data_IF_477261843859
#
_entry.id   IF_477261843859
#
_cell.length_a   1.000
_cell.length_b   1.000
_cell.length_c   1.000
_cell.angle_alpha   90.00
_cell.angle_beta   90.00
_cell.angle_gamma   90.00
#
_symmetry.space_group_name_H-M   'P 1'
#
loop_
_entity.id
_entity.type
_entity.pdbx_description
1 polymer ?
#
# COMPACT_ATOMS: atom_id res chain seq x y z
N UNK A 1 -53.18 18.65 39.23
CA UNK A 1 -52.33 17.43 38.84
C UNK A 1 -52.24 17.21 37.19
N UNK A 2 -53.45 17.57 36.68
CA UNK A 2 -53.52 17.26 35.03
C UNK A 2 -52.94 18.59 34.03
N UNK A 3 -52.36 19.30 34.86
CA UNK A 3 -51.91 20.77 33.95
C UNK A 3 -50.61 20.61 34.33
N UNK A 4 -49.96 19.97 35.52
CA UNK A 4 -48.53 20.14 35.72
C UNK A 4 -47.54 18.92 34.83
N UNK A 5 -48.47 17.87 34.64
CA UNK A 5 -47.71 16.96 33.58
C UNK A 5 -47.70 17.55 32.45
N UNK A 6 -48.66 18.37 31.44
CA UNK A 6 -48.26 19.21 30.26
C UNK A 6 -47.38 20.26 30.48
N UNK A 7 -47.24 21.08 31.06
CA UNK A 7 -46.26 21.38 31.79
C UNK A 7 -44.80 21.15 31.44
N UNK A 8 -44.63 19.71 31.91
CA UNK A 8 -43.41 19.32 31.97
C UNK A 8 -42.92 18.71 30.50
N UNK A 9 -43.60 18.06 29.76
CA UNK A 9 -43.62 17.88 28.04
C UNK A 9 -43.24 18.47 27.51
N UNK A 10 -44.12 20.32 27.77
CA UNK A 10 -43.32 21.26 26.90
C UNK A 10 -42.49 21.91 26.68
N UNK A 11 -41.55 21.39 27.68
CA UNK A 11 -39.88 22.15 27.98
C UNK A 11 -39.46 21.16 27.50
N UNK A 12 -39.75 19.38 27.30
CA UNK A 12 -38.77 19.09 25.92
C UNK A 12 -38.81 18.43 24.83
N UNK A 13 -39.94 19.64 24.10
CA UNK A 13 -39.99 20.23 23.20
C UNK A 13 -39.07 20.86 22.36
N UNK A 14 -38.62 22.11 23.47
CA UNK A 14 -37.70 23.40 22.86
C UNK A 14 -36.19 23.30 22.71
N UNK A 15 -35.76 21.62 23.29
CA UNK A 15 -34.25 21.75 23.27
C UNK A 15 -33.16 21.37 21.84
N UNK A 16 -33.98 21.84 20.88
CA UNK A 16 -33.23 21.20 19.71
C UNK A 16 -32.40 22.65 18.61
N UNK A 17 -32.43 23.74 19.55
CA UNK A 17 -32.11 24.85 18.86
C UNK A 17 -31.12 26.12 19.57
N UNK A 18 -31.13 25.29 20.50
CA UNK A 18 -29.47 26.40 21.10
C UNK A 18 -27.96 26.15 21.10
N UNK A 19 -28.13 24.95 20.75
CA UNK A 19 -26.48 24.27 20.54
C UNK A 19 -26.23 24.15 19.15
N UNK A 20 -26.91 25.66 18.20
CA UNK A 20 -26.22 25.26 16.74
C UNK A 20 -24.96 25.58 16.89
N UNK A 21 -24.01 24.37 16.48
CA UNK A 21 -22.71 24.13 15.86
C UNK A 21 -22.07 26.01 15.87
N UNK A 22 -21.23 26.65 16.18
CA UNK A 22 -20.60 27.72 15.88
C UNK A 22 -20.29 27.54 13.94
N UNK A 23 -21.23 28.42 13.87
CA UNK A 23 -20.90 28.45 11.85
C UNK A 23 -19.98 29.13 11.71
N UNK A 24 -18.61 28.25 11.60
CA UNK A 24 -17.16 28.64 10.70
C UNK A 24 -17.49 29.56 9.76
N UNK A 25 -17.19 30.94 10.56
CA UNK A 25 -17.07 32.15 9.46
C UNK A 25 -16.58 31.81 7.99
N UNK A 26 -17.29 31.25 7.21
CA UNK A 26 -16.37 31.24 5.93
C UNK A 26 -15.35 32.26 5.45
N UNK A 27 -14.30 33.09 6.02
CA UNK A 27 -13.86 33.51 5.50
C UNK A 27 -13.12 33.54 4.12
N UNK A 28 -13.07 32.94 3.36
CA UNK A 28 -13.01 32.87 1.89
C UNK A 28 -14.45 33.64 1.17
N UNK A 29 -15.30 33.80 2.02
CA UNK A 29 -16.75 34.69 0.84
C UNK A 29 -16.26 35.52 0.07
N UNK A 30 -15.04 36.45 0.34
CA UNK A 30 -14.45 37.33 -0.89
C UNK A 30 -13.98 37.46 -1.76
N UNK A 31 -13.07 35.96 -1.49
CA UNK A 31 -12.21 35.63 -2.18
C UNK A 31 -12.29 35.18 -3.61
N UNK A 32 -11.61 35.53 -4.58
CA UNK A 32 -11.49 35.37 -6.15
C UNK A 32 -10.77 33.99 -6.04
N UNK A 33 -10.94 33.04 -7.24
CA UNK A 33 -10.22 32.13 -7.49
C UNK A 33 -8.85 32.03 -6.93
N UNK A 34 -8.21 32.87 -7.67
CA UNK A 34 -6.50 33.05 -7.57
C UNK A 34 -6.14 33.53 -6.18
N UNK A 35 -6.93 34.08 -4.99
CA UNK A 35 -6.03 34.01 -3.92
C UNK A 35 -6.84 33.14 -3.26
N UNK A 36 -8.09 31.79 -3.30
CA UNK A 36 -8.20 31.27 -2.96
C UNK A 36 -7.10 29.69 -3.20
N UNK A 37 -6.36 29.96 -3.94
CA UNK A 37 -5.64 29.06 -4.73
C UNK A 37 -4.49 29.34 -4.36
N UNK A 38 -3.86 30.63 -4.35
CA UNK A 38 -2.60 31.27 -3.62
C UNK A 38 -2.76 31.04 -1.80
N UNK A 39 -3.56 31.07 -1.12
CA UNK A 39 -3.96 30.57 0.26
C UNK A 39 -3.71 29.29 0.36
N UNK A 40 -4.39 28.33 -0.57
CA UNK A 40 -4.49 26.93 -0.03
C UNK A 40 -3.15 26.49 -0.61
N UNK A 41 -2.19 27.28 -0.96
CA UNK A 41 -0.46 26.79 -1.81
C UNK A 41 0.08 27.54 -0.48
N UNK A 42 -0.09 28.33 -0.41
CA UNK A 42 0.76 28.68 1.61
C UNK A 42 0.46 27.91 2.47
N UNK A 43 -0.71 27.45 2.52
CA UNK A 43 -0.92 26.21 3.62
C UNK A 43 -0.15 24.68 3.29
N UNK A 44 -0.59 24.38 2.24
CA UNK A 44 0.52 23.03 1.73
C UNK A 44 1.90 23.63 1.86
N UNK A 45 2.54 24.66 2.18
CA UNK A 45 3.90 24.76 2.31
C UNK A 45 4.25 25.01 3.52
N UNK A 46 3.29 25.55 4.71
CA UNK A 46 3.04 25.23 6.35
C UNK A 46 2.92 24.36 6.57
N UNK A 47 2.43 23.10 5.71
CA UNK A 47 2.22 21.59 6.05
C UNK A 47 0.88 21.45 7.31
N UNK A 48 0.21 22.57 6.95
CA UNK A 48 -1.33 23.32 7.32
C UNK A 48 -2.10 22.20 6.14
N UNK A 49 -1.58 20.90 5.90
CA UNK A 49 -2.85 19.82 4.99
C UNK A 49 -4.24 20.16 5.29
N UNK A 50 -4.75 19.63 5.99
CA UNK A 50 -5.85 20.16 6.75
C UNK A 50 -6.84 21.26 5.99
N UNK A 51 -6.34 22.91 6.27
CA UNK A 51 -6.62 23.79 5.71
C UNK A 51 -6.33 23.87 4.18
N UNK A 52 -5.12 23.51 3.68
CA UNK A 52 -5.16 23.18 2.14
C UNK A 52 -6.04 22.55 1.50
N UNK A 53 -6.27 21.68 1.87
CA UNK A 53 -7.38 20.19 1.61
C UNK A 53 -9.09 21.67 1.72
N UNK A 54 -9.23 22.19 2.76
CA UNK A 54 -10.53 23.20 2.60
C UNK A 54 -10.23 23.75 1.96
N UNK A 55 -9.74 24.78 1.42
CA UNK A 55 -9.15 25.34 0.47
C UNK A 55 -9.69 25.06 -1.05
N UNK A 56 -9.05 24.15 -1.16
CA UNK A 56 -8.87 23.52 -2.56
C UNK A 56 -9.66 22.98 -2.63
N UNK A 57 -11.03 22.51 -1.87
CA UNK A 57 -12.43 21.81 -1.58
C UNK A 57 -13.08 23.14 -1.72
N UNK A 58 -13.13 24.11 -1.16
CA UNK A 58 -13.88 25.60 -1.74
C UNK A 58 -13.42 25.80 -3.31
N UNK A 59 -12.63 26.17 -3.96
CA UNK A 59 -11.89 26.88 -5.15
C UNK A 59 -12.84 25.60 -5.77
N UNK A 60 -12.73 24.72 -5.69
CA UNK A 60 -13.02 23.35 -6.75
C UNK A 60 -14.71 23.57 -6.71
N UNK A 61 -15.28 23.79 -5.72
CA UNK A 61 -17.29 23.86 -5.66
C UNK A 61 -17.30 25.17 -6.01
N UNK A 62 -16.99 26.40 -5.86
CA UNK A 62 -17.26 27.91 -6.16
C UNK A 62 -16.51 28.04 -7.82
N UNK A 63 -15.53 27.51 -8.19
CA UNK A 63 -15.08 27.56 -9.62
C UNK A 63 -15.22 26.41 -10.57
N UNK A 64 -15.68 25.45 -10.69
CA UNK A 64 -15.84 24.25 -11.16
C UNK A 64 -14.81 23.97 -12.40
N UNK A 65 -15.21 24.54 -12.81
CA UNK A 65 -14.41 25.20 -14.18
C UNK A 65 -13.64 26.19 -14.78
N UNK A 66 -12.95 26.57 -13.12
CA UNK A 66 -11.78 27.65 -13.59
C UNK A 66 -10.75 27.28 -13.72
N UNK A 67 -9.93 27.82 -14.47
CA UNK A 67 -7.79 27.27 -14.62
C UNK A 67 -7.37 26.80 -13.45
N UNK A 68 -7.83 27.18 -12.09
CA UNK A 68 -7.56 25.98 -11.56
C UNK A 68 -7.68 24.63 -10.63
N UNK A 69 -9.37 24.67 -11.41
CA UNK A 69 -9.98 23.30 -10.93
C UNK A 69 -9.70 22.56 -10.90
N UNK A 70 -8.92 22.24 -11.83
CA UNK A 70 -8.17 20.24 -11.83
C UNK A 70 -7.09 20.71 -11.29
N UNK A 71 -5.86 21.92 -11.24
CA UNK A 71 -4.98 21.99 -10.54
C UNK A 71 -5.31 21.09 -8.98
N UNK A 72 -6.54 22.05 -8.18
CA UNK A 72 -6.51 21.86 -7.28
C UNK A 72 -7.17 20.49 -6.88
N UNK A 73 -7.62 19.92 -7.71
CA UNK A 73 -7.48 18.32 -7.17
C UNK A 73 -6.49 17.60 -7.23
N UNK A 74 -5.63 17.50 -8.05
CA UNK A 74 -4.19 16.92 -7.91
C UNK A 74 -3.64 17.74 -6.33
N UNK A 75 -3.83 18.71 -6.09
CA UNK A 75 -3.23 19.67 -4.77
C UNK A 75 -3.94 18.75 -3.67
N UNK A 76 -5.33 18.35 -3.74
CA UNK A 76 -6.17 17.74 -2.95
C UNK A 76 -5.73 16.23 -2.86
N UNK A 77 -5.46 15.38 -3.75
CA UNK A 77 -4.71 14.24 -3.76
C UNK A 77 -3.51 14.28 -3.10
N UNK A 78 -2.48 15.45 -3.35
CA UNK A 78 -1.12 15.55 -2.80
C UNK A 78 -1.08 15.82 -1.22
N UNK A 79 -2.42 16.52 -1.10
CA UNK A 79 -2.31 16.82 0.42
C UNK A 79 -2.48 15.75 1.47
N UNK A 80 -3.69 15.07 0.75
CA UNK A 80 -4.16 14.11 1.51
C UNK A 80 -3.08 12.73 1.79
N UNK A 81 -1.87 12.68 0.55
CA UNK A 81 -0.63 11.78 0.85
C UNK A 81 0.16 12.28 2.26
N UNK A 82 0.28 13.52 1.85
CA UNK A 82 1.36 14.01 2.92
C UNK A 82 0.82 13.97 4.17
N UNK A 83 -0.58 13.75 4.66
CA UNK A 83 -1.30 14.02 5.90
C UNK A 83 -1.36 12.24 5.97
N UNK A 84 -0.97 11.33 5.24
CA UNK A 84 -0.41 9.90 5.80
C UNK A 84 -2.42 9.17 5.69
N UNK A 85 -3.30 10.13 4.61
CA UNK A 85 -4.57 9.46 4.33
C UNK A 85 -4.41 8.59 3.04
N UNK A 86 -4.32 7.16 2.81
CA UNK A 86 -4.05 6.44 1.79
C UNK A 86 -5.80 6.38 1.18
N UNK A 87 -7.06 6.61 1.86
CA UNK A 87 -7.98 6.03 1.24
C UNK A 87 -8.46 7.88 0.81
N UNK A 88 -8.46 8.24 1.08
CA UNK A 88 -8.98 9.80 0.82
C UNK A 88 -8.13 9.97 -0.49
N UNK A 89 -6.29 10.17 -0.38
CA UNK A 89 -5.48 10.30 -1.58
C UNK A 89 -5.92 9.80 -2.65
N UNK A 90 -6.41 8.01 -2.82
CA UNK A 90 -6.61 7.80 -3.47
C UNK A 90 -8.50 7.53 -4.10
N UNK A 91 -9.25 7.85 -3.65
CA UNK A 91 -10.31 8.32 -3.80
C UNK A 91 -10.14 10.19 -4.70
N UNK A 92 -9.06 11.00 -3.73
CA UNK A 92 -9.33 12.38 -5.43
C UNK A 92 -8.00 12.05 -6.37
N UNK A 93 -7.47 10.91 -6.43
CA UNK A 93 -6.70 10.75 -7.77
C UNK A 93 -7.71 9.67 -8.53
N UNK A 94 -8.44 8.96 -7.73
CA UNK A 94 -9.54 8.51 -8.85
C UNK A 94 -10.66 9.06 -9.38
N UNK A 95 -10.97 10.47 -8.41
CA UNK A 95 -11.81 11.15 -8.99
C UNK A 95 -11.59 12.12 -10.30
N UNK A 96 -10.09 12.70 -9.89
CA UNK A 96 -9.32 13.22 -11.31
C UNK A 96 -8.98 12.40 -12.00
N UNK A 97 -8.67 10.89 -12.60
CA UNK A 97 -8.92 10.47 -13.30
C UNK A 97 -9.84 10.46 -14.52
N UNK A 98 -10.83 10.15 -13.50
CA UNK A 98 -12.43 9.92 -14.11
C UNK A 98 -13.00 11.06 -14.27
N UNK A 99 -12.54 12.24 -14.41
CA UNK A 99 -12.82 13.58 -15.18
C UNK A 99 -12.16 14.34 -15.72
N UNK A 100 -10.79 13.65 -15.44
CA UNK A 100 -10.13 14.78 -16.75
C UNK A 100 -9.21 13.64 -17.31
N UNK A 101 -9.47 12.77 -17.99
CA UNK A 101 -9.01 11.20 -18.61
C UNK A 101 -7.95 11.97 -19.73
N UNK A 102 -7.90 13.04 -20.35
CA UNK A 102 -6.80 13.52 -21.33
C UNK A 102 -5.71 14.84 -20.67
N UNK A 103 -6.44 15.08 -19.24
CA UNK A 103 -5.39 16.36 -18.95
C UNK A 103 -3.92 15.76 -18.70
N UNK A 104 -3.05 16.92 -18.98
CA UNK A 104 -1.33 16.64 -19.62
C UNK A 104 -0.94 15.90 -17.92
N UNK A 105 -1.25 16.03 -16.76
CA UNK A 105 -0.61 15.87 -15.86
C UNK A 105 -1.91 14.68 -14.91
N UNK A 106 -2.34 13.53 -15.91
CA UNK A 106 -3.09 12.52 -15.21
C UNK A 106 -2.14 11.43 -15.03
N UNK A 107 -1.11 10.96 -15.42
CA UNK A 107 -0.28 10.23 -15.26
C UNK A 107 0.13 11.02 -13.74
N UNK A 108 0.36 12.00 -13.50
CA UNK A 108 0.60 12.01 -11.81
C UNK A 108 -0.56 11.65 -10.73
N UNK A 109 -1.79 11.74 -11.48
CA UNK A 109 -2.95 11.06 -10.41
C UNK A 109 -2.71 9.48 -10.12
N UNK A 110 -2.31 8.96 -11.40
CA UNK A 110 -2.15 7.36 -11.48
C UNK A 110 -0.91 7.43 -10.52
N UNK A 111 0.08 7.95 -10.32
CA UNK A 111 1.35 7.66 -9.81
C UNK A 111 1.21 7.61 -8.23
N UNK A 112 0.10 9.48 -7.67
CA UNK A 112 -0.42 9.19 -6.76
C UNK A 112 -1.37 8.30 -5.90
N UNK A 113 -2.03 7.51 -6.62
CA UNK A 113 -2.91 6.67 -6.52
C UNK A 113 -2.12 5.09 -6.32
N UNK A 114 -0.96 5.19 -7.14
CA UNK A 114 0.29 3.80 -6.01
C UNK A 114 1.24 4.65 -4.77
N UNK A 115 1.03 5.72 -4.84
CA UNK A 115 1.98 5.80 -3.40
C UNK A 115 1.01 6.27 -2.06
N UNK A 116 -0.45 6.44 -2.80
CA UNK A 116 -1.07 6.32 -1.32
C UNK A 116 -1.11 4.85 -0.56
N UNK A 117 -1.01 3.62 -1.38
CA UNK A 117 -0.64 2.88 -0.47
C UNK A 117 0.67 2.32 -0.65
N UNK A 118 1.27 2.82 -1.05
CA UNK A 118 2.63 2.48 -1.06
C UNK A 118 3.31 3.02 0.40
N UNK A 119 4.12 1.97 1.25
CA UNK A 119 5.19 2.26 2.06
C UNK A 119 6.23 1.76 1.92
N UNK A 120 7.14 2.65 1.67
CA UNK A 120 8.85 2.11 1.81
C UNK A 120 8.96 1.95 3.28
N UNK A 121 10.40 1.15 3.49
CA UNK A 121 10.87 1.17 4.96
C UNK A 121 11.58 1.83 5.05
N UNK A 122 10.96 2.77 5.97
CA UNK A 122 11.56 4.09 6.56
C UNK A 122 12.64 3.38 7.59
N UNK A 123 13.48 4.79 7.81
CA UNK A 123 14.57 4.27 9.08
C UNK A 123 14.55 3.95 9.98
N UNK A 124 13.26 4.34 10.38
CA UNK A 124 12.57 3.93 11.80
C UNK A 124 12.32 2.53 12.02
N UNK A 125 11.55 2.17 11.08
CA UNK A 125 11.37 0.64 11.11
C UNK A 125 12.48 -0.48 10.81
N UNK A 126 13.78 0.46 10.54
CA UNK A 126 14.88 -0.76 11.18
C UNK A 126 15.49 -0.63 12.61
N UNK A 127 15.07 0.35 13.06
CA UNK A 127 15.02 0.45 14.28
C UNK A 127 14.18 -0.20 15.45
N UNK A 128 12.66 -0.59 14.78
CA UNK A 128 11.41 -1.37 15.30
C UNK A 128 11.91 -3.04 15.02
N UNK A 129 12.24 -3.17 14.48
CA UNK A 129 12.22 -4.84 13.87
C UNK A 129 11.44 -5.20 13.35
N UNK A 130 10.65 -4.33 12.77
CA UNK A 130 9.11 -4.74 12.02
C UNK A 130 9.43 -5.01 10.49
N UNK A 131 9.64 -6.57 10.78
CA UNK A 131 9.56 -7.12 9.55
C UNK A 131 8.89 -6.78 8.22
N UNK A 132 9.04 -7.22 6.94
CA UNK A 132 8.44 -6.41 5.75
C UNK A 132 7.12 -7.23 5.83
N UNK A 133 7.45 -8.54 6.33
CA UNK A 133 6.10 -9.67 6.54
C UNK A 133 4.84 -8.96 7.01
N UNK A 134 4.88 -8.22 7.94
CA UNK A 134 3.68 -7.75 9.16
C UNK A 134 2.98 -6.74 8.17
N UNK A 135 3.45 -6.01 7.39
CA UNK A 135 2.56 -5.28 6.02
C UNK A 135 1.23 -5.58 5.62
N UNK A 136 0.14 -5.53 5.27
CA UNK A 136 -0.66 -5.40 4.24
C UNK A 136 -0.28 -5.73 3.03
N UNK A 137 -0.42 -7.47 2.76
CA UNK A 137 -0.37 -7.64 1.02
C UNK A 137 -1.75 -6.99 0.39
N UNK A 138 -2.60 -6.73 0.63
CA UNK A 138 -3.47 -6.38 0.33
C UNK A 138 -3.08 -4.53 -0.62
N UNK A 139 -2.59 -3.95 0.81
CA UNK A 139 -2.05 -2.62 0.32
C UNK A 139 -0.90 -3.18 -0.20
N UNK A 140 -0.10 -3.53 -0.32
CA UNK A 140 1.15 -3.35 -1.72
C UNK A 140 0.39 -4.44 -3.08
N UNK A 141 -0.53 -4.86 -3.36
CA UNK A 141 -1.21 -5.47 -3.87
C UNK A 141 -1.65 -4.45 -4.81
N UNK A 142 -2.24 -3.53 -4.23
CA UNK A 142 -2.75 -2.19 -4.43
C UNK A 142 -2.22 -1.41 -5.18
N UNK A 143 -1.26 -1.28 -4.61
CA UNK A 143 0.20 0.21 -5.06
C UNK A 143 0.90 -0.73 -6.17
N UNK A 144 0.44 -2.01 -6.15
CA UNK A 144 1.70 -2.98 -7.07
C UNK A 144 1.10 -2.54 -8.42
N UNK A 145 -0.65 -3.19 -8.58
CA UNK A 145 -1.60 -2.54 -9.56
C UNK A 145 -1.79 -1.38 -9.71
N UNK A 146 -1.78 -0.29 -9.47
CA UNK A 146 -1.90 1.58 -9.41
C UNK A 146 -0.30 1.61 -10.25
N UNK A 147 0.63 1.32 -9.69
CA UNK A 147 2.28 1.89 -10.84
C UNK A 147 2.27 0.70 -12.10
N UNK A 148 1.40 -0.53 -12.32
CA UNK A 148 1.27 -0.79 -13.79
C UNK A 148 0.55 -0.57 -14.29
N UNK A 149 -0.49 -0.30 -14.07
CA UNK A 149 -1.45 0.52 -14.62
C UNK A 149 -0.76 1.79 -15.43
N UNK A 150 -0.10 2.62 -14.62
CA UNK A 150 0.39 3.67 -15.18
C UNK A 150 1.72 3.45 -15.74
N UNK A 151 2.42 2.37 -15.79
CA UNK A 151 3.24 2.28 -16.50
C UNK A 151 2.36 1.63 -18.13
N UNK A 152 1.70 1.02 -18.29
CA UNK A 152 0.98 0.50 -19.09
C UNK A 152 0.36 1.27 -20.04
N UNK A 153 0.04 2.34 -19.26
CA UNK A 153 -1.16 3.92 -19.75
C UNK A 153 0.11 4.74 -20.53
N UNK A 154 1.32 4.99 -19.41
CA UNK A 154 1.83 5.94 -19.71
C UNK A 154 3.25 5.80 -19.47
N UNK A 155 4.19 5.12 -20.37
CA UNK A 155 5.26 4.65 -20.59
C UNK A 155 6.31 5.52 -20.51
N UNK A 156 5.71 6.43 -21.46
CA UNK A 156 6.76 7.86 -21.59
C UNK A 156 6.71 8.90 -20.56
N UNK A 157 6.15 8.91 -19.49
CA UNK A 157 6.02 9.33 -18.38
C UNK A 157 7.25 9.39 -17.14
N UNK A 158 7.56 10.77 -17.08
CA UNK A 158 8.83 11.00 -15.67
C UNK A 158 8.59 9.80 -14.48
N UNK A 159 7.43 9.19 -14.27
CA UNK A 159 6.55 8.54 -13.15
C UNK A 159 6.61 7.31 -13.33
N UNK A 160 7.11 6.92 -14.59
CA UNK A 160 7.23 5.52 -15.23
C UNK A 160 8.43 4.53 -14.48
N UNK A 161 9.79 5.51 -14.33
CA UNK A 161 11.05 4.64 -14.08
C UNK A 161 10.98 4.33 -12.39
N UNK A 162 10.47 5.26 -11.39
CA UNK A 162 10.34 5.20 -10.37
C UNK A 162 9.38 3.85 -9.57
N UNK A 163 8.16 4.38 -10.55
CA UNK A 163 7.01 3.18 -10.84
C UNK A 163 7.77 1.96 -11.05
N UNK A 164 8.14 1.62 -11.74
CA UNK A 164 8.97 0.22 -12.18
C UNK A 164 9.96 0.01 -10.90
N UNK A 165 10.65 0.70 -10.40
CA UNK A 165 11.55 0.06 -9.02
C UNK A 165 11.04 0.04 -7.92
N UNK A 166 9.58 0.62 -7.92
CA UNK A 166 8.56 0.64 -6.28
C UNK A 166 7.76 -0.75 -6.93
N UNK A 167 7.13 -1.31 -7.85
CA UNK A 167 6.81 -2.44 -8.21
C UNK A 167 7.47 -4.02 -8.26
N UNK A 168 9.33 -3.50 -8.64
CA UNK A 168 10.31 -4.13 -8.30
C UNK A 168 10.53 -4.63 -6.59
N UNK A 169 10.55 -3.41 -5.85
CA UNK A 169 10.00 -3.66 -4.27
C UNK A 169 9.36 -4.22 -3.97
N UNK A 170 8.00 -4.30 -4.32
CA UNK A 170 6.37 -4.62 -4.03
C UNK A 170 6.28 -5.92 -4.10
N UNK A 171 7.09 -6.53 -5.38
CA UNK A 171 7.29 -8.14 -5.74
C UNK A 171 8.20 -8.67 -4.69
N UNK A 172 8.86 -8.54 -4.46
CA UNK A 172 10.44 -8.69 -3.36
C UNK A 172 9.61 -8.97 -2.15
N UNK A 173 8.64 -7.83 -2.17
CA UNK A 173 7.98 -7.81 -0.03
C UNK A 173 6.85 -8.94 -0.20
N UNK A 174 6.46 -8.99 -1.66
CA UNK A 174 5.09 -9.68 -1.44
C UNK A 174 5.43 -11.25 -1.65
N UNK A 175 6.66 -11.72 -2.20
CA UNK A 175 7.35 -13.20 -2.08
C UNK A 175 7.93 -13.43 -0.37
N UNK A 176 8.90 -12.15 0.02
CA UNK A 176 9.19 -12.40 1.50
C UNK A 176 8.14 -13.15 2.12
N UNK A 177 6.53 -12.19 2.15
CA UNK A 177 5.82 -12.29 2.87
C UNK A 177 5.08 -13.79 2.96
N UNK A 178 4.80 -14.27 1.73
CA UNK A 178 4.76 -15.53 1.57
C UNK A 178 5.78 -16.79 2.09
N UNK A 179 7.21 -16.28 2.25
CA UNK A 179 8.08 -17.46 2.63
C UNK A 179 8.01 -17.19 4.03
N UNK A 180 7.76 -16.02 4.61
CA UNK A 180 7.10 -15.67 5.97
C UNK A 180 5.92 -16.66 6.34
N UNK A 181 5.22 -16.95 5.87
CA UNK A 181 3.90 -18.01 6.04
C UNK A 181 4.37 -19.34 5.97
N UNK A 182 5.24 -19.50 5.13
CA UNK A 182 6.19 -20.97 4.49
C UNK A 182 7.29 -21.42 5.88
N UNK A 183 7.73 -20.39 6.28
CA UNK A 183 8.34 -20.89 7.45
C UNK A 183 7.89 -21.37 9.02
N UNK A 184 6.81 -20.22 8.58
CA UNK A 184 5.70 -21.00 9.68
C UNK A 184 4.94 -22.09 9.91
N UNK A 185 4.69 -22.43 8.24
CA UNK A 185 4.24 -23.49 8.34
C UNK A 185 5.31 -24.78 8.76
N UNK A 186 6.27 -24.75 8.45
CA UNK A 186 7.45 -25.69 8.70
C UNK A 186 7.33 -25.96 9.98
N UNK A 187 7.84 -24.65 10.84
CA UNK A 187 7.67 -25.26 11.87
C UNK A 187 6.74 -25.40 12.60
N UNK A 188 5.77 -25.57 12.19
CA UNK A 188 4.21 -26.26 12.82
C UNK A 188 3.59 -28.13 11.74
N UNK A 189 5.11 -28.16 11.39
CA UNK A 189 5.06 -29.70 10.61
C UNK A 189 3.88 -29.76 9.73
N UNK A 190 3.58 -28.43 8.94
CA UNK A 190 2.35 -28.53 8.49
C UNK A 190 3.22 -28.00 6.60
N UNK A 191 3.98 -29.31 6.43
CA UNK A 191 4.84 -29.36 5.14
C UNK A 191 4.18 -29.34 3.88
N UNK A 192 3.06 -29.68 3.63
CA UNK A 192 1.90 -29.11 2.34
C UNK A 192 1.71 -28.12 1.99
N UNK A 193 1.56 -27.37 3.43
CA UNK A 193 0.97 -26.04 3.32
C UNK A 193 2.07 -25.15 2.78
N UNK A 194 3.54 -25.26 3.62
CA UNK A 194 4.70 -24.53 3.18
C UNK A 194 4.48 -24.50 1.83
N UNK A 195 4.63 -26.41 1.21
CA UNK A 195 5.32 -25.85 -0.06
C UNK A 195 4.06 -25.36 -1.05
N UNK A 196 2.99 -25.54 -0.90
CA UNK A 196 1.90 -24.84 -1.59
C UNK A 196 1.95 -23.21 -1.54
N UNK A 197 2.76 -22.72 -0.12
CA UNK A 197 3.36 -21.06 -0.32
C UNK A 197 4.25 -21.11 -1.39
N UNK A 198 5.12 -22.21 -1.00
CA UNK A 198 6.77 -21.59 -1.99
C UNK A 198 6.11 -21.88 -3.33
N UNK A 199 5.09 -22.74 -4.12
CA UNK A 199 4.49 -23.48 -5.16
C UNK A 199 3.91 -21.76 -5.46
N UNK A 200 3.41 -20.80 -4.90
CA UNK A 200 2.55 -19.81 -5.15
C UNK A 200 3.72 -18.74 -5.14
N UNK A 201 4.60 -18.59 -4.59
CA UNK A 201 6.28 -17.73 -5.25
C UNK A 201 6.71 -17.41 -5.91
N UNK A 202 6.91 -18.87 -6.68
CA UNK A 202 7.51 -19.48 -7.70
C UNK A 202 6.78 -18.89 -9.10
N UNK A 203 5.50 -19.26 -9.14
CA UNK A 203 4.45 -18.87 -9.84
C UNK A 203 3.84 -17.40 -10.56
N UNK A 204 3.95 -16.92 -9.07
CA UNK A 204 3.21 -15.81 -8.99
C UNK A 204 4.69 -14.23 -8.56
N UNK A 205 5.40 -14.56 -8.62
CA UNK A 205 6.45 -13.60 -8.50
C UNK A 205 8.12 -14.24 -9.15
N UNK A 206 8.01 -14.30 -10.21
CA UNK A 206 9.11 -15.33 -10.90
C UNK A 206 10.69 -14.60 -11.03
N UNK A 207 10.24 -13.17 -10.23
CA UNK A 207 11.52 -12.48 -10.51
C UNK A 207 11.76 -11.58 -9.22
N UNK A 208 11.23 -12.57 -7.83
CA UNK A 208 11.79 -11.86 -6.97
C UNK A 208 12.89 -12.42 -6.56
N UNK A 209 14.08 -12.37 -5.44
CA UNK A 209 15.26 -12.63 -4.66
C UNK A 209 14.33 -13.68 -4.24
N UNK A 210 13.28 -13.94 -3.82
CA UNK A 210 12.42 -15.19 -3.06
C UNK A 210 12.92 -16.45 -3.48
N UNK A 211 12.71 -16.55 -4.72
CA UNK A 211 12.45 -18.41 -5.11
C UNK A 211 13.91 -18.97 -5.05
N UNK A 212 15.19 -18.68 -4.27
CA UNK A 212 16.00 -19.67 -4.05
C UNK A 212 15.50 -20.58 -2.89
N UNK A 213 14.90 -19.23 -1.86
CA UNK A 213 14.99 -20.30 -0.71
C UNK A 213 13.68 -20.99 -0.59
N UNK A 214 12.19 -20.29 -1.80
CA UNK A 214 11.31 -20.72 -1.64
C UNK A 214 11.75 -22.57 -1.81
N UNK A 215 12.46 -22.86 -3.56
CA UNK A 215 13.07 -24.09 -3.56
C UNK A 215 13.48 -25.02 -2.64
N UNK A 216 14.54 -24.49 -1.50
CA UNK A 216 14.79 -24.88 -0.88
C UNK A 216 14.02 -25.04 0.20
N UNK A 217 12.98 -24.55 0.71
CA UNK A 217 11.94 -25.22 1.88
C UNK A 217 11.08 -26.12 1.06
N UNK A 218 10.87 -25.99 -0.18
CA UNK A 218 9.66 -27.40 -0.78
C UNK A 218 10.79 -28.69 -1.08
N UNK A 219 12.00 -28.45 -0.80
CA UNK A 219 13.65 -29.91 -1.08
C UNK A 219 12.88 -30.29 0.27
N UNK A 220 13.19 -29.42 1.35
CA UNK A 220 13.14 -30.03 2.60
C UNK A 220 11.30 -30.37 2.84
N UNK A 221 10.68 -29.97 2.62
CA UNK A 221 9.07 -30.06 2.72
C UNK A 221 8.89 -31.57 2.52
N UNK A 222 9.35 -31.74 0.89
CA UNK A 222 9.02 -33.00 0.40
C UNK A 222 10.28 -34.04 1.17
N UNK A 223 11.04 -33.96 1.24
CA UNK A 223 11.97 -34.95 2.32
C UNK A 223 10.95 -35.25 3.81
N UNK A 224 10.36 -34.16 4.11
CA UNK A 224 9.50 -35.04 5.77
C UNK A 224 8.36 -35.25 4.95
N UNK A 225 7.94 -35.37 3.55
CA UNK A 225 6.49 -36.30 3.20
C UNK A 225 7.21 -37.02 2.46
N UNK A 226 8.43 -38.04 2.69
CA UNK A 226 8.42 -39.09 1.78
C UNK A 226 8.17 -38.81 0.25
N UNK A 227 8.37 -37.57 -0.14
CA UNK A 227 7.86 -37.38 -2.00
C UNK A 227 9.18 -37.41 -2.11
N UNK A 228 10.00 -38.40 -2.84
CA UNK A 228 11.40 -38.37 -3.13
C UNK A 228 11.18 -37.78 -4.38
N UNK A 229 10.27 -38.06 -5.45
CA UNK A 229 10.41 -37.80 -6.77
C UNK A 229 10.12 -36.40 -7.25
N UNK A 230 9.14 -35.54 -6.06
CA UNK A 230 8.79 -33.93 -5.95
C UNK A 230 10.35 -33.63 -5.45
N UNK A 231 11.10 -33.56 -4.66
CA UNK A 231 12.29 -33.81 -3.76
C UNK A 231 13.52 -33.24 -4.97
N UNK A 232 13.48 -34.83 -5.60
CA UNK A 232 14.49 -34.28 -7.07
C UNK A 232 14.18 -33.21 -8.10
N UNK A 233 13.29 -33.54 -8.40
CA UNK A 233 12.57 -32.26 -9.27
C UNK A 233 12.68 -31.13 -9.01
N UNK A 234 12.82 -30.66 -7.82
CA UNK A 234 12.64 -29.22 -6.74
C UNK A 234 14.37 -29.16 -6.59
N UNK A 235 15.35 -30.41 -6.64
CA UNK A 235 16.67 -30.20 -6.35
C UNK A 235 17.27 -29.74 -7.81
N UNK A 236 17.27 -30.45 -9.11
CA UNK A 236 17.03 -30.52 -9.96
C UNK A 236 16.83 -29.13 -10.32
N UNK A 237 16.06 -28.44 -10.30
CA UNK A 237 15.01 -26.91 -10.48
C UNK A 237 16.51 -26.02 -9.94
N UNK A 238 16.65 -26.20 -8.48
CA UNK A 238 17.73 -25.35 -7.91
C UNK A 238 19.40 -25.42 -8.50
N UNK A 239 19.69 -26.75 -8.67
CA UNK A 239 21.28 -26.77 -9.18
C UNK A 239 21.22 -26.14 -10.69
N UNK A 240 19.78 -25.95 -11.50
CA UNK A 240 20.28 -25.40 -12.70
C UNK A 240 20.05 -24.19 -12.58
N UNK A 241 19.18 -23.79 -12.16
CA UNK A 241 19.01 -21.98 -11.83
C UNK A 241 20.16 -21.31 -10.95
N UNK A 242 20.21 -22.01 -9.81
CA UNK A 242 21.06 -21.76 -9.03
C UNK A 242 22.58 -22.63 -8.68
N UNK A 243 23.26 -22.40 -9.22
CA UNK A 243 24.81 -23.48 -9.42
C UNK A 243 25.42 -23.02 -7.96
N UNK A 244 25.52 -22.05 -7.97
CA UNK A 244 26.31 -21.25 -6.72
C UNK A 244 25.55 -21.04 -5.09
N UNK A 245 24.33 -22.01 -4.95
CA UNK A 245 23.98 -21.79 -3.73
C UNK A 245 24.75 -22.20 -2.61
N UNK A 246 24.67 -21.87 -1.55
CA UNK A 246 25.21 -22.51 -0.36
C UNK A 246 24.80 -23.78 0.38
N UNK A 247 23.05 -24.21 -0.56
CA UNK A 247 22.38 -25.05 -0.32
C UNK A 247 22.86 -26.14 -0.69
N UNK A 248 23.73 -26.06 -1.63
CA UNK A 248 24.21 -27.47 -2.78
C UNK A 248 25.88 -27.60 -2.17
N UNK A 249 26.45 -26.82 -1.18
CA UNK A 249 27.80 -27.13 -0.69
C UNK A 249 27.96 -27.84 0.72
N UNK A 250 26.56 -28.12 0.96
CA UNK A 250 26.89 -28.91 2.64
C UNK A 250 26.15 -30.30 2.34
N UNK A 251 27.54 -31.07 1.89
CA UNK A 251 26.88 -32.48 1.63
C UNK A 251 26.50 -33.42 2.87
N UNK A 252 26.49 -34.40 1.96
CA UNK A 252 25.68 -35.71 2.95
C UNK A 252 24.16 -35.68 3.80
N UNK A 253 23.75 -36.65 3.25
CA UNK A 253 22.28 -36.29 3.89
C UNK A 253 22.09 -36.74 5.69
N UNK A 254 23.85 -37.07 6.20
CA UNK A 254 23.60 -37.62 7.67
C UNK A 254 24.15 -35.92 8.22
N UNK A 255 24.53 -35.24 7.66
CA UNK A 255 24.90 -33.61 8.06
C UNK A 255 23.82 -32.44 7.56
N UNK A 256 22.29 -33.30 6.98
CA UNK A 256 21.14 -32.43 6.36
C UNK A 256 19.99 -31.92 7.59
N UNK A 257 20.58 -33.06 8.43
CA UNK A 257 19.31 -32.69 9.99
C UNK A 257 19.99 -31.27 10.43
N UNK A 258 20.79 -30.35 9.97
CA UNK A 258 21.32 -29.27 10.85
C UNK A 258 20.98 -28.09 10.14
N UNK A 259 20.72 -28.13 8.76
CA UNK A 259 20.67 -26.66 8.54
C UNK A 259 19.04 -26.00 8.81
N UNK A 260 17.86 -26.60 9.11
CA UNK A 260 16.81 -26.62 8.92
C UNK A 260 16.86 -25.33 10.73
N UNK A 261 17.83 -25.86 11.46
CA UNK A 261 18.45 -25.15 13.52
C UNK A 261 18.45 -23.64 12.61
N UNK A 262 19.16 -23.70 11.57
CA UNK A 262 19.92 -22.22 11.54
C UNK A 262 18.33 -21.32 11.50
N UNK A 263 17.35 -21.41 11.35
CA UNK A 263 15.78 -20.97 11.78
C UNK A 263 15.43 -20.61 12.91
N UNK A 264 16.02 -21.48 13.36
CA UNK A 264 15.72 -21.90 15.29
C UNK A 264 16.87 -20.40 15.54
N UNK A 265 17.80 -19.66 15.10
CA UNK A 265 18.58 -18.96 15.55
C UNK A 265 18.34 -17.46 14.68
N UNK A 266 17.41 -17.25 14.29
CA UNK A 266 17.05 -15.91 13.79
C UNK A 266 15.64 -15.64 14.25
#
# INVERSE_FOLDING_TARGET
MKYSLAFFIAIWLTGCSIFGAPTELDETKAWQADRIYQEADAKMRDRDYDKAIKYFKILESRYPHGKYAAQAQLETAYAYYKKSDPVSCTAAAERFIKLHPNHPNVDYAYYMRGLASFTERGVVDKLTSQEINDRDPKAMNASFLAFKELITRYPDSRYSKDSAMRMTYLVNALAAHELHVARYYMKRQAYLASVNRCKYVLENYPQSTSLEESLVIMISAYDFLNMQDLKEDAMRVLKTNYPNSKMLGKGSPEDERVWWKFWDSL
#
